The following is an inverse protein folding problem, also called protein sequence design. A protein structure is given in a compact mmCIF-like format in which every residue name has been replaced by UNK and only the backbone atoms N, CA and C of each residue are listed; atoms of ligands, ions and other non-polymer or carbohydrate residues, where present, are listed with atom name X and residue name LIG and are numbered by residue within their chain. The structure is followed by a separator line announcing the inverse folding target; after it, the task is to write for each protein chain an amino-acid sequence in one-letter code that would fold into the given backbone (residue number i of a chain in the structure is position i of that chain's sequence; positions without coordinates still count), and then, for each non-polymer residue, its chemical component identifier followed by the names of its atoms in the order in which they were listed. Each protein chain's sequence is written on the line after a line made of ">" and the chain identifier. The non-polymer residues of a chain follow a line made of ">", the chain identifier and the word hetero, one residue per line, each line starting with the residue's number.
data_IF_956296038775
#
_entry.id   IF_956296038775
#
_cell.length_a   1.000
_cell.length_b   1.000
_cell.length_c   1.000
_cell.angle_alpha   90.00
_cell.angle_beta   90.00
_cell.angle_gamma   90.00
#
_symmetry.space_group_name_H-M   'P 1'
#
loop_
_entity.id
_entity.type
_entity.pdbx_description
1 polymer ?
#
# COMPACT_ATOMS: atom_id res chain seq x y z
N UNK A 1 14.78 6.06 -36.41
CA UNK A 1 14.78 5.41 -34.90
C UNK A 1 12.90 5.76 -34.77
N UNK A 2 12.50 4.73 -34.35
CA UNK A 2 10.57 4.92 -33.93
C UNK A 2 11.20 5.87 -32.44
N UNK A 3 10.49 6.68 -32.10
CA UNK A 3 10.64 7.07 -30.48
C UNK A 3 8.72 6.05 -30.28
N UNK A 4 9.14 5.03 -29.86
CA UNK A 4 8.10 4.22 -28.59
C UNK A 4 7.27 5.48 -27.79
N UNK A 5 6.28 5.57 -28.18
CA UNK A 5 5.48 6.85 -27.48
C UNK A 5 5.78 6.58 -25.83
N UNK A 6 5.66 7.55 -24.95
CA UNK A 6 5.66 7.24 -23.55
C UNK A 6 4.83 6.24 -22.97
N UNK A 7 3.37 6.16 -23.75
CA UNK A 7 2.16 5.57 -23.71
C UNK A 7 2.18 4.38 -23.96
N UNK A 8 3.35 3.83 -25.38
CA UNK A 8 3.23 2.34 -25.68
C UNK A 8 4.35 1.99 -24.17
N UNK A 9 5.31 2.76 -24.05
CA UNK A 9 6.47 1.86 -22.67
C UNK A 9 5.66 1.84 -21.46
N UNK A 10 4.62 2.61 -21.00
CA UNK A 10 4.14 2.39 -19.93
C UNK A 10 2.93 1.40 -19.91
N UNK A 11 2.01 1.19 -21.05
CA UNK A 11 0.98 -0.16 -20.81
C UNK A 11 1.61 -0.86 -21.30
N UNK A 12 3.02 -1.35 -21.77
CA UNK A 12 3.77 -2.00 -21.67
C UNK A 12 4.37 -2.90 -20.63
N UNK A 13 4.48 -1.89 -19.44
CA UNK A 13 5.07 -2.40 -18.74
C UNK A 13 4.11 -2.61 -17.19
N UNK A 14 2.14 -1.83 -17.70
CA UNK A 14 1.31 -2.21 -17.01
C UNK A 14 0.80 -3.94 -17.41
N UNK A 15 1.00 -4.33 -18.45
CA UNK A 15 0.95 -5.61 -18.73
C UNK A 15 1.57 -6.82 -18.26
N UNK A 16 3.11 -6.04 -18.12
CA UNK A 16 4.26 -6.87 -16.96
C UNK A 16 3.32 -7.22 -15.96
N UNK A 17 2.97 -5.98 -14.82
CA UNK A 17 2.56 -6.28 -13.91
C UNK A 17 0.92 -7.49 -13.69
N UNK A 18 -0.13 -7.78 -14.55
CA UNK A 18 -1.32 -8.21 -14.59
C UNK A 18 -0.66 -10.25 -14.90
N UNK A 19 0.40 -10.10 -15.59
CA UNK A 19 0.97 -11.08 -16.70
C UNK A 19 1.64 -11.93 -15.56
N UNK A 20 2.48 -10.94 -14.39
CA UNK A 20 3.69 -11.49 -14.17
C UNK A 20 3.54 -12.86 -12.96
N UNK A 21 4.50 -13.66 -13.17
CA UNK A 21 4.71 -14.82 -12.66
C UNK A 21 5.62 -14.86 -11.24
N UNK A 22 5.76 -13.77 -10.81
CA UNK A 22 6.86 -13.63 -9.85
C UNK A 22 5.49 -13.34 -8.71
N UNK A 23 6.42 -14.00 -7.75
CA UNK A 23 5.37 -14.53 -6.15
C UNK A 23 5.06 -13.19 -5.65
N UNK A 24 6.38 -12.25 -5.38
CA UNK A 24 6.23 -11.18 -4.45
C UNK A 24 5.25 -10.04 -5.58
N UNK A 25 5.82 -9.78 -6.93
CA UNK A 25 4.73 -8.90 -7.51
C UNK A 25 3.19 -9.40 -7.67
N UNK A 26 2.38 -10.42 -7.74
CA UNK A 26 1.99 -11.07 -7.65
C UNK A 26 0.98 -11.05 -6.11
N UNK A 27 1.75 -11.06 -4.84
CA UNK A 27 1.48 -10.62 -3.63
C UNK A 27 1.04 -9.38 -3.76
N UNK A 28 1.76 -8.03 -3.97
CA UNK A 28 1.71 -7.07 -3.73
C UNK A 28 0.18 -6.48 -4.66
N UNK A 29 0.23 -7.13 -6.11
CA UNK A 29 -1.04 -6.14 -6.98
C UNK A 29 -2.00 -6.86 -5.88
N UNK A 30 -2.46 -8.74 -5.74
CA UNK A 30 -3.45 -9.55 -4.82
C UNK A 30 -3.74 -8.42 -3.82
N UNK A 31 -2.42 -7.56 -2.59
CA UNK A 31 -2.86 -6.72 -1.67
C UNK A 31 -3.46 -5.48 -2.14
N UNK A 32 -2.95 -4.85 -3.22
CA UNK A 32 -3.00 -3.69 -3.85
C UNK A 32 -4.95 -4.17 -3.73
N UNK A 33 -5.39 -4.83 -5.04
CA UNK A 33 -6.39 -5.09 -5.32
C UNK A 33 -7.40 -5.01 -3.69
N UNK A 34 -7.11 -5.81 -3.07
CA UNK A 34 -7.70 -6.22 -1.39
C UNK A 34 -7.62 -4.86 -0.89
N UNK A 35 -7.22 -3.67 -1.25
CA UNK A 35 -6.65 -2.26 -0.21
C UNK A 35 -7.67 -1.53 -0.87
N UNK A 36 -7.89 -1.38 -2.12
CA UNK A 36 -8.88 -1.07 -2.67
C UNK A 36 -10.18 -1.58 -2.95
N UNK A 37 -10.24 -2.50 -3.07
CA UNK A 37 -11.97 -3.22 -2.54
C UNK A 37 -12.24 -2.95 -1.09
N UNK A 38 -11.31 -2.76 0.04
CA UNK A 38 -12.04 -2.20 1.22
C UNK A 38 -12.12 -0.72 1.39
N UNK A 39 -11.29 -0.23 0.40
CA UNK A 39 -12.13 1.35 0.62
C UNK A 39 -12.87 1.70 -0.22
N UNK A 40 -13.55 1.03 -1.07
CA UNK A 40 -14.58 1.11 -2.20
C UNK A 40 -15.68 0.00 -0.98
N UNK A 41 -15.39 -0.65 -0.20
CA UNK A 41 -16.63 -1.27 0.64
C UNK A 41 -17.38 -0.09 1.53
N UNK A 42 -16.22 0.56 2.17
CA UNK A 42 -16.22 1.51 3.34
C UNK A 42 -16.98 2.81 2.40
N UNK A 43 -16.83 2.83 1.18
CA UNK A 43 -17.51 4.02 0.36
C UNK A 43 -19.53 3.53 0.56
N UNK A 44 -19.33 1.78 0.12
CA UNK A 44 -20.38 1.45 0.28
C UNK A 44 -21.32 1.86 1.46
N UNK A 45 -20.59 1.32 2.29
CA UNK A 45 -21.12 1.62 4.23
C UNK A 45 -21.22 2.52 3.98
N UNK A 46 -20.39 3.67 3.87
CA UNK A 46 -21.19 5.32 4.08
C UNK A 46 -22.06 5.96 3.70
N UNK A 47 -22.33 5.11 2.40
CA UNK A 47 -23.48 5.63 1.45
C UNK A 47 -25.04 4.67 2.14
N UNK A 48 -24.58 3.85 3.04
CA UNK A 48 -25.73 3.47 3.57
C UNK A 48 -26.11 3.96 5.03
N UNK A 49 -25.37 4.38 5.69
CA UNK A 49 -24.93 5.06 6.77
C UNK A 49 -25.71 6.48 6.43
N UNK A 50 -26.42 6.91 5.38
CA UNK A 50 -26.71 8.15 5.30
C UNK A 50 -26.03 9.36 4.83
N UNK A 51 -24.29 9.10 4.56
CA UNK A 51 -23.55 9.75 3.84
C UNK A 51 -23.02 10.82 5.20
N UNK A 52 -23.16 10.54 6.29
CA UNK A 52 -22.26 10.67 7.38
C UNK A 52 -21.35 11.59 7.37
N UNK A 53 -20.96 12.98 7.92
CA UNK A 53 -19.63 13.70 7.65
C UNK A 53 -18.35 13.09 7.72
N UNK A 54 -17.91 13.70 6.51
CA UNK A 54 -16.46 13.08 6.67
C UNK A 54 -15.18 13.64 7.51
N UNK A 55 -15.66 14.63 8.50
CA UNK A 55 -15.23 15.08 9.20
C UNK A 55 -14.85 14.42 10.84
N UNK A 56 -13.40 14.85 11.44
CA UNK A 56 -13.13 14.08 13.10
C UNK A 56 -12.79 12.83 12.75
N UNK A 57 -12.17 12.52 13.76
CA UNK A 57 -11.47 11.63 14.25
C UNK A 57 -11.91 10.15 13.83
N UNK A 58 -13.28 9.74 14.02
CA UNK A 58 -13.56 8.85 14.12
C UNK A 58 -14.78 8.78 12.23
N UNK A 59 -14.41 9.43 11.31
CA UNK A 59 -15.10 9.52 10.13
C UNK A 59 -14.54 8.19 9.18
N UNK A 60 -15.69 7.84 8.61
CA UNK A 60 -15.43 7.12 7.38
C UNK A 60 -14.32 7.24 6.34
N UNK A 61 -13.84 8.92 6.06
CA UNK A 61 -12.80 9.24 5.92
C UNK A 61 -11.47 8.56 5.59
N UNK A 62 -11.46 7.92 6.80
CA UNK A 62 -9.68 7.29 6.92
C UNK A 62 -9.82 5.78 6.30
N UNK A 63 -10.78 4.97 6.56
CA UNK A 63 -11.03 3.30 5.84
C UNK A 63 -10.88 3.45 3.98
N UNK A 64 -11.83 4.81 3.97
CA UNK A 64 -12.05 4.86 2.56
C UNK A 64 -10.41 5.40 1.54
N UNK A 65 -9.69 6.79 2.38
CA UNK A 65 -8.65 7.42 1.54
C UNK A 65 -7.32 6.37 1.81
N UNK A 66 -7.42 5.78 3.34
CA UNK A 66 -6.19 4.89 3.30
C UNK A 66 -6.29 3.51 2.36
N UNK A 67 -7.72 3.05 2.50
CA UNK A 67 -7.71 2.00 1.95
C UNK A 67 -7.41 1.94 0.00
N UNK A 68 -8.22 3.19 -0.56
CA UNK A 68 -7.62 3.72 -1.91
C UNK A 68 -6.36 3.98 -2.51
N UNK A 69 -5.99 4.51 -1.05
CA UNK A 69 -4.37 5.30 -1.81
C UNK A 69 -3.26 4.53 -1.18
N UNK A 70 -3.40 3.62 -0.18
CA UNK A 70 -2.52 2.65 0.07
C UNK A 70 -2.86 1.86 -1.33
N UNK A 71 -4.07 0.92 -1.84
CA UNK A 71 -3.82 0.44 -2.78
C UNK A 71 -3.23 0.59 -4.39
N UNK A 72 -3.01 2.07 -4.75
CA UNK A 72 -2.67 2.48 -5.61
C UNK A 72 -1.32 2.57 -5.45
N UNK A 73 -0.55 2.85 -3.89
CA UNK A 73 0.89 2.90 -3.66
C UNK A 73 1.11 1.30 -3.62
N UNK A 74 0.43 0.26 -3.25
CA UNK A 74 0.80 -0.84 -3.36
C UNK A 74 1.44 -1.63 -4.65
N UNK A 75 0.28 -1.00 -5.36
CA UNK A 75 0.86 -1.59 -6.60
C UNK A 75 1.72 -0.59 -7.45
N UNK A 76 2.32 0.69 -7.42
CA UNK A 76 3.27 1.03 -7.33
C UNK A 76 4.83 0.61 -7.11
N UNK A 77 4.36 0.15 -5.62
CA UNK A 77 5.85 -1.01 -4.70
C UNK A 77 5.80 -2.18 -5.72
N UNK A 78 4.81 -2.30 -6.37
CA UNK A 78 4.60 -3.96 -7.20
C UNK A 78 5.22 -3.47 -8.51
N UNK A 79 5.37 -2.45 -9.31
CA UNK A 79 5.94 -1.75 -10.27
C UNK A 79 7.75 -2.08 -9.75
N UNK A 80 7.82 -0.92 -9.15
CA UNK A 80 9.35 -1.25 -8.36
C UNK A 80 9.74 -2.57 -8.16
N UNK A 81 9.40 -3.37 -7.83
CA UNK A 81 9.78 -4.76 -7.56
C UNK A 81 9.73 -5.35 -8.96
N UNK A 82 8.86 -5.12 -9.92
CA UNK A 82 9.22 -5.44 -10.72
C UNK A 82 10.07 -5.39 -12.05
N UNK A 83 10.99 -3.99 -11.47
CA UNK A 83 12.11 -3.61 -12.05
C UNK A 83 13.00 -4.47 -11.51
N UNK A 84 13.39 -5.12 -10.53
CA UNK A 84 14.48 -5.39 -10.02
C UNK A 84 14.75 -7.12 -9.47
N UNK A 85 15.71 -7.17 -10.11
CA UNK A 85 16.27 -9.08 -10.39
C UNK A 85 15.70 -9.98 -9.23
N UNK A 86 15.36 -10.98 -9.14
CA UNK A 86 14.71 -11.97 -7.87
C UNK A 86 15.79 -12.07 -7.25
N UNK A 87 15.94 -11.68 -6.05
CA UNK A 87 16.32 -11.90 -5.15
C UNK A 87 16.14 -12.20 -3.53
N UNK A 88 16.48 -12.81 -2.56
CA UNK A 88 16.20 -12.56 -0.84
C UNK A 88 15.83 -11.06 -0.42
N UNK A 89 16.71 -10.75 -0.86
CA UNK A 89 16.89 -8.99 -0.11
C UNK A 89 15.72 -8.34 -0.81
N UNK A 90 15.35 -8.79 -1.88
CA UNK A 90 14.02 -8.24 -2.41
C UNK A 90 12.78 -8.82 -1.98
N UNK A 91 13.10 -9.91 -1.85
CA UNK A 91 11.79 -10.26 -1.84
C UNK A 91 10.96 -10.14 -0.30
N UNK A 92 12.84 -10.16 0.95
CA UNK A 92 12.10 -9.66 2.23
C UNK A 92 11.45 -8.21 2.41
N UNK A 93 12.06 -7.41 1.75
CA UNK A 93 11.47 -5.88 1.37
C UNK A 93 10.12 -5.95 0.75
N UNK A 94 10.19 -6.53 -0.25
CA UNK A 94 8.80 -6.98 -0.71
C UNK A 94 7.35 -7.30 0.07
N UNK A 95 7.62 -8.57 0.64
CA UNK A 95 7.23 -8.63 1.87
C UNK A 95 6.83 -8.29 3.35
N UNK A 96 8.03 -6.96 3.72
CA UNK A 96 7.75 -6.73 5.34
C UNK A 96 6.95 -5.81 4.40
N UNK A 97 6.99 -4.86 3.61
CA UNK A 97 6.04 -4.11 3.09
C UNK A 97 4.28 -4.48 3.01
N UNK A 98 4.63 -5.41 2.26
CA UNK A 98 3.27 -6.04 2.14
C UNK A 98 2.35 -6.42 3.48
N UNK A 99 3.24 -6.92 4.66
CA UNK A 99 2.48 -7.48 5.91
C UNK A 99 2.35 -6.15 6.32
N UNK A 100 3.39 -4.90 6.79
CA UNK A 100 3.36 -3.80 7.18
C UNK A 100 2.01 -2.59 7.06
N UNK A 101 1.87 -3.13 5.39
CA UNK A 101 0.80 -2.29 5.00
C UNK A 101 -0.51 -2.76 4.98
N UNK A 102 -0.54 -4.43 4.98
CA UNK A 102 -1.98 -4.93 5.20
C UNK A 102 -2.49 -4.63 6.90
N UNK A 103 -1.13 -4.86 7.93
CA UNK A 103 -1.86 -4.92 9.15
C UNK A 103 -2.06 -2.80 9.11
N UNK A 104 -1.59 -2.01 8.93
CA UNK A 104 -1.89 -0.80 9.61
C UNK A 104 -3.28 -0.41 8.77
N UNK A 105 -3.45 -0.85 7.13
CA UNK A 105 -4.92 -0.54 7.15
C UNK A 105 -5.89 -1.19 8.28
N UNK A 106 -5.69 -2.54 8.39
CA UNK A 106 -6.72 -3.39 8.85
C UNK A 106 -6.67 -3.07 10.73
N UNK A 107 -5.90 -2.09 10.86
CA UNK A 107 -5.82 -1.57 12.46
C UNK A 107 -6.57 -0.03 12.53
N UNK A 108 -6.30 0.54 11.15
CA UNK A 108 -7.32 1.94 10.88
C UNK A 108 -9.08 1.48 10.70
N UNK A 109 -8.99 0.57 10.17
CA UNK A 109 -10.83 0.32 9.67
C UNK A 109 -11.24 -0.68 11.13
N UNK A 110 -10.53 -1.08 11.94
CA UNK A 110 -10.71 -1.89 13.07
C UNK A 110 -10.85 -0.77 14.21
N UNK A 111 -10.44 0.36 14.10
CA UNK A 111 -10.56 1.40 15.05
C UNK A 111 -11.77 2.27 14.41
N UNK A 112 -12.04 2.43 13.87
CA UNK A 112 -13.15 3.17 13.18
C UNK A 112 -14.56 2.35 13.38
N UNK A 113 -14.13 1.01 13.07
CA UNK A 113 -15.70 0.03 13.57
C UNK A 113 -15.69 -0.10 15.03
N UNK A 114 -15.10 0.07 15.74
CA UNK A 114 -14.67 -0.02 17.16
C UNK A 114 -15.60 2.06 17.58
N UNK A 115 -15.89 2.72 16.86
CA UNK A 115 -16.23 3.79 17.08
C UNK A 115 -15.08 4.74 17.58
N UNK A 116 -13.53 4.50 17.60
CA UNK A 116 -12.79 5.55 18.13
C UNK A 116 -11.59 5.51 17.11
N UNK A 117 -10.94 6.80 17.31
CA UNK A 117 -10.08 7.62 16.80
C UNK A 117 -8.63 6.49 16.59
N UNK A 118 -8.49 6.32 15.07
CA UNK A 118 -6.90 5.07 14.85
C UNK A 118 -5.20 6.06 15.28
N UNK A 119 -5.28 7.54 14.63
CA UNK A 119 -4.46 8.29 15.13
C UNK A 119 -4.38 9.32 16.36
N UNK A 120 -3.46 9.17 16.82
CA UNK A 120 -3.52 10.26 18.31
C UNK A 120 -4.55 9.40 19.44
N UNK A 121 -4.74 8.50 19.18
CA UNK A 121 -5.63 8.20 20.45
C UNK A 121 -4.94 7.59 21.59
N UNK A 122 -5.43 7.96 22.48
CA UNK A 122 -4.17 7.54 23.92
C UNK A 122 -5.53 7.20 24.77
N UNK A 123 -6.75 7.30 24.43
CA UNK A 123 -7.64 7.43 25.97
C UNK A 123 -7.96 6.11 26.46
N UNK A 124 -7.12 4.74 26.14
CA UNK A 124 -7.30 3.61 26.46
C UNK A 124 -5.73 3.39 26.20
N UNK A 125 -5.52 1.94 27.44
CA UNK A 125 -4.31 1.56 26.62
C UNK A 125 -4.10 0.72 25.78
N UNK A 126 -5.23 0.03 25.11
CA UNK A 126 -5.64 -0.70 24.39
C UNK A 126 -5.43 0.22 23.07
N UNK A 127 -6.30 1.57 22.79
CA UNK A 127 -5.48 2.25 22.20
C UNK A 127 -4.63 2.50 21.67
N UNK A 128 -3.84 3.42 22.40
CA UNK A 128 -2.11 3.40 22.87
C UNK A 128 -1.79 2.50 22.04
N UNK A 129 -1.82 1.24 21.95
CA UNK A 129 -0.57 0.36 21.78
C UNK A 129 -1.18 0.19 20.31
N UNK A 130 -2.52 0.21 20.02
CA UNK A 130 -2.70 0.60 18.38
C UNK A 130 -2.61 1.65 17.93
N UNK A 131 -2.28 2.56 18.07
CA UNK A 131 -1.53 3.62 17.96
C UNK A 131 -0.24 3.45 17.52
N UNK A 132 0.70 3.28 18.75
CA UNK A 132 1.89 2.97 18.80
C UNK A 132 2.22 2.03 17.39
N UNK A 133 1.40 0.77 17.44
CA UNK A 133 2.13 -0.33 16.59
C UNK A 133 1.71 0.18 15.33
N UNK A 134 0.65 1.20 14.86
CA UNK A 134 0.82 1.60 13.21
C UNK A 134 2.18 2.66 13.17
N UNK A 135 2.36 3.44 14.11
CA UNK A 135 3.61 4.23 13.67
C UNK A 135 4.98 3.02 13.56
N UNK A 136 5.12 2.39 14.20
CA UNK A 136 5.47 0.87 13.87
C UNK A 136 5.79 0.43 12.55
N UNK A 137 4.47 0.10 12.07
CA UNK A 137 4.46 -0.43 11.40
C UNK A 137 4.34 0.47 9.80
N UNK A 138 4.12 2.00 9.79
CA UNK A 138 3.92 2.94 8.88
C UNK A 138 6.04 3.21 8.89
N UNK A 139 6.60 3.42 9.67
CA UNK A 139 8.02 3.28 9.35
C UNK A 139 8.97 2.35 8.92
N UNK A 140 8.06 0.67 9.27
CA UNK A 140 8.67 0.03 8.56
C UNK A 140 8.32 -0.61 6.97
N UNK A 141 7.08 -0.14 6.62
CA UNK A 141 6.82 0.30 5.34
C UNK A 141 7.84 0.88 4.45
N UNK A 142 7.77 2.41 4.98
CA UNK A 142 8.45 3.02 4.94
C UNK A 142 10.04 3.22 4.01
N UNK A 143 10.54 1.83 5.47
CA UNK A 143 12.00 1.75 5.16
C UNK A 143 12.01 0.48 4.06
N UNK A 144 11.14 -0.17 4.12
CA UNK A 144 10.91 -1.45 3.14
C UNK A 144 10.76 -1.10 1.35
N UNK A 145 9.93 0.16 1.27
CA UNK A 145 9.86 0.99 0.46
C UNK A 145 10.84 1.52 -0.43
N UNK A 146 11.60 2.35 0.52
CA UNK A 146 12.97 3.16 0.18
C UNK A 146 14.03 2.06 -0.07
N UNK A 147 14.20 0.95 0.87
CA UNK A 147 15.06 0.26 0.00
C UNK A 147 14.98 -0.78 -0.85
N UNK A 148 13.68 -1.05 -1.66
CA UNK A 148 13.23 -1.32 -2.72
C UNK A 148 13.59 0.06 -3.81
N UNK A 149 13.00 1.18 -3.29
CA UNK A 149 14.10 2.69 -4.81
C UNK A 149 15.26 2.77 -4.63
N UNK A 150 15.60 2.69 -3.81
CA UNK A 150 17.14 2.60 -3.76
C UNK A 150 17.54 1.30 -4.70
N UNK A 151 17.29 -0.24 -4.27
CA UNK A 151 17.73 -1.21 -5.13
C UNK A 151 17.14 -0.90 -6.61
N UNK A 152 16.21 -0.16 -7.51
CA UNK A 152 15.63 0.46 -8.61
C UNK A 152 16.87 1.31 -8.97
N UNK A 153 17.20 2.53 -8.52
CA UNK A 153 18.38 3.12 -8.74
C UNK A 153 19.84 2.55 -8.66
N UNK A 154 20.03 1.89 -7.91
CA UNK A 154 21.74 1.05 -8.31
C UNK A 154 21.66 -0.16 -9.51
N UNK A 155 20.36 -0.54 -9.52
CA UNK A 155 19.94 -1.78 -10.84
C UNK A 155 20.70 -0.72 -11.96
N UNK A 156 20.31 0.36 -12.15
CA UNK A 156 20.06 1.42 -13.35
C UNK A 156 21.71 1.66 -13.60
N UNK A 157 22.27 2.24 -12.68
CA UNK A 157 23.49 3.05 -12.73
C UNK A 157 24.84 1.45 -13.13
N UNK A 158 24.21 0.30 -12.62
CA UNK A 158 25.07 -0.85 -13.14
C UNK A 158 24.53 -0.55 -14.82
N UNK A 159 23.69 -0.35 -15.26
CA UNK A 159 23.39 -0.61 -16.81
C UNK A 159 23.57 0.12 -17.69
N UNK A 160 24.44 1.29 -16.86
CA UNK A 160 25.08 2.61 -18.37
C UNK A 160 26.29 2.50 -18.19
N UNK A 161 27.26 1.87 -17.51
CA UNK A 161 28.50 1.64 -17.06
C UNK A 161 28.86 0.59 -18.01
#
# INVERSE_FOLDING_TARGET
>A
MPRSSLVTAALGRLVVLVTSRDREVRLLVGLALALVASGLVHVGVWAVDGGTSMAGPVSWRKPIVFGLSSGVTTLSVAWLVSLLRASPGRARWARLYAATMALEIALIDVQRWRGVGSHFNVATPLDGAVFAAMGVLIVTAMVATTALGVGVVRARSVAVD
#
